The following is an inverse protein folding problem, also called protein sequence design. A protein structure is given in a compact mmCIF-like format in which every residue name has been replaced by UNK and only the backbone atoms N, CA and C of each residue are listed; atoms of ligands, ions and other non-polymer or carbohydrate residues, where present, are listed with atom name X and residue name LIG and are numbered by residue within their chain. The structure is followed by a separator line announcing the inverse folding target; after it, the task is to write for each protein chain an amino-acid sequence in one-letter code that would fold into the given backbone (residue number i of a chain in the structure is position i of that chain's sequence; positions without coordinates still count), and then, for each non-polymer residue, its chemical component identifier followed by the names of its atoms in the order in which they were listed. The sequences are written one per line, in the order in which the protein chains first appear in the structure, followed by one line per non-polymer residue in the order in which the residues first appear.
data_IF_361577481926
#
_entry.id   IF_361577481926
#
_cell.length_a   1.000
_cell.length_b   1.000
_cell.length_c   1.000
_cell.angle_alpha   90.00
_cell.angle_beta   90.00
_cell.angle_gamma   90.00
#
_symmetry.space_group_name_H-M   'P 1'
#
loop_
_entity.id
_entity.type
_entity.pdbx_description
1 polymer ?
#
# COMPACT_ATOMS: atom_id res chain seq x y z
N UNK A 1 -25.09 -3.64 -12.00
CA UNK A 1 -23.91 -4.30 -11.44
C UNK A 1 -23.50 -2.95 -10.65
N UNK A 2 -23.93 -2.16 -10.01
CA UNK A 2 -22.87 -1.05 -9.66
C UNK A 2 -21.40 -1.55 -8.61
N UNK A 3 -21.11 -1.68 -9.49
CA UNK A 3 -19.05 -1.62 -8.80
C UNK A 3 -19.12 -0.96 -7.94
N UNK A 4 -18.90 -1.82 -6.72
CA UNK A 4 -18.48 -1.24 -5.36
C UNK A 4 -17.28 -0.08 -5.53
N UNK A 5 -16.86 0.67 -5.92
CA UNK A 5 -15.47 1.37 -5.91
C UNK A 5 -15.05 1.67 -4.22
N UNK A 6 -13.77 1.60 -4.07
CA UNK A 6 -13.47 2.19 -3.19
C UNK A 6 -13.50 3.63 -3.20
N UNK A 7 -13.93 3.86 -2.16
CA UNK A 7 -13.29 5.54 -1.54
C UNK A 7 -12.09 5.91 -2.12
N UNK A 8 -12.16 7.36 -2.72
CA UNK A 8 -10.73 8.11 -2.76
C UNK A 8 -10.20 8.58 -1.39
N UNK A 9 -9.13 8.01 -0.85
CA UNK A 9 -7.99 8.50 0.03
C UNK A 9 -6.46 9.28 -0.13
N UNK A 10 -6.49 10.09 0.38
CA UNK A 10 -4.99 10.52 0.38
C UNK A 10 -4.53 9.42 1.05
N UNK A 11 -3.62 9.13 0.41
CA UNK A 11 -2.44 7.29 0.84
C UNK A 11 -1.53 7.92 0.88
N UNK A 12 -0.65 7.80 2.23
CA UNK A 12 0.42 7.78 2.54
C UNK A 12 1.09 6.30 2.74
N UNK A 13 2.55 6.21 2.08
CA UNK A 13 3.13 5.29 2.23
C UNK A 13 4.47 5.10 3.36
N UNK A 14 4.70 4.54 4.59
CA UNK A 14 5.35 5.00 5.85
C UNK A 14 5.95 3.65 6.33
N UNK A 15 7.09 3.72 6.81
CA UNK A 15 7.11 2.50 7.61
C UNK A 15 6.60 2.38 8.43
N UNK A 16 6.46 1.32 9.44
CA UNK A 16 5.79 1.00 10.92
C UNK A 16 6.75 1.88 11.67
N UNK A 17 8.19 2.06 12.27
CA UNK A 17 8.92 2.64 13.07
C UNK A 17 8.51 4.18 12.88
N UNK A 18 8.17 4.78 11.68
CA UNK A 18 7.57 5.79 11.02
C UNK A 18 6.62 6.60 11.59
N UNK A 19 5.23 5.80 12.12
CA UNK A 19 4.31 6.08 13.18
C UNK A 19 4.44 6.63 13.79
N UNK A 20 4.33 8.07 14.19
CA UNK A 20 4.15 8.81 15.38
C UNK A 20 3.38 9.52 15.82
N UNK A 21 2.99 9.95 16.89
CA UNK A 21 2.10 11.21 17.12
C UNK A 21 1.87 11.98 16.40
N UNK A 22 3.09 12.88 16.18
CA UNK A 22 3.43 14.50 15.47
C UNK A 22 3.42 14.27 14.33
N UNK A 23 3.29 12.70 13.50
CA UNK A 23 3.23 12.82 11.63
C UNK A 23 1.95 13.43 11.50
N UNK A 24 0.84 13.17 12.29
CA UNK A 24 -0.41 13.71 11.74
C UNK A 24 -0.90 14.88 11.69
N UNK A 25 -0.71 15.41 10.53
CA UNK A 25 -1.37 16.88 10.06
C UNK A 25 -2.73 16.98 10.54
N UNK A 26 -3.29 15.93 10.39
CA UNK A 26 -5.09 15.82 10.63
C UNK A 26 -5.43 15.07 12.14
N UNK A 27 -6.95 15.12 12.86
CA UNK A 27 -7.09 14.40 13.34
C UNK A 27 -7.45 12.92 13.41
N UNK A 28 -6.30 11.89 14.24
CA UNK A 28 -6.17 10.60 13.83
C UNK A 28 -7.76 10.14 13.77
N UNK A 29 -8.71 10.55 14.18
CA UNK A 29 -10.11 10.84 13.98
C UNK A 29 -10.51 10.47 12.30
N UNK A 30 -9.92 10.88 11.66
CA UNK A 30 -9.74 11.05 9.63
C UNK A 30 -9.13 10.39 9.50
N UNK A 31 -8.46 9.61 10.02
CA UNK A 31 -6.98 8.64 9.28
C UNK A 31 -7.42 7.22 9.99
N UNK A 32 -7.07 6.30 8.88
CA UNK A 32 -7.06 4.86 8.71
C UNK A 32 -5.69 4.53 8.34
N UNK A 33 -5.34 3.33 9.19
CA UNK A 33 -4.36 2.50 8.61
C UNK A 33 -4.03 1.03 8.47
N UNK A 34 -3.24 0.52 7.65
CA UNK A 34 -2.92 -0.87 7.12
C UNK A 34 -1.89 -0.98 7.70
N UNK A 35 -1.13 -1.95 8.15
CA UNK A 35 -0.33 -2.64 8.52
C UNK A 35 0.05 -3.93 8.33
N UNK A 36 1.06 -4.00 7.73
CA UNK A 36 1.33 -5.35 6.50
C UNK A 36 2.56 -5.80 7.38
N UNK A 37 2.49 -5.99 8.50
CA UNK A 37 3.77 -6.55 8.95
C UNK A 37 3.79 -7.57 10.83
N UNK A 38 4.19 -7.98 11.19
CA UNK A 38 4.47 -8.45 12.64
C UNK A 38 4.97 -7.14 13.69
N UNK A 39 5.63 -6.75 12.86
CA UNK A 39 6.32 -5.75 13.75
C UNK A 39 5.17 -5.17 14.83
N UNK A 40 5.75 -5.15 16.08
CA UNK A 40 4.75 -4.26 16.63
C UNK A 40 4.86 -2.61 17.13
N UNK A 41 4.14 -1.86 16.78
CA UNK A 41 3.89 -0.52 17.42
C UNK A 41 2.69 -0.08 17.99
N UNK A 42 3.64 0.47 19.22
CA UNK A 42 2.38 1.00 19.98
C UNK A 42 1.34 2.15 19.19
N UNK A 43 2.70 2.89 18.43
CA UNK A 43 1.61 3.34 18.03
C UNK A 43 0.55 3.60 17.17
N UNK A 44 0.04 2.32 16.82
CA UNK A 44 -0.92 1.88 16.12
C UNK A 44 -1.99 1.99 17.17
N UNK A 45 -1.64 1.85 18.23
CA UNK A 45 -3.18 1.77 19.24
C UNK A 45 -3.60 3.84 19.20
N UNK A 46 -2.86 4.64 18.68
CA UNK A 46 -3.35 5.78 18.28
C UNK A 46 -4.51 5.47 17.39
N UNK A 47 -4.66 4.94 16.48
CA UNK A 47 -6.07 4.65 15.38
C UNK A 47 -6.91 3.73 16.15
N UNK A 48 -8.88 4.40 16.24
CA UNK A 48 -9.70 4.07 16.26
C UNK A 48 -9.96 2.20 16.24
N UNK A 49 -10.25 1.33 16.47
CA UNK A 49 -10.06 -0.19 16.54
C UNK A 49 -10.58 -0.47 14.81
N UNK A 50 -11.94 0.60 14.19
CA UNK A 50 -12.63 0.37 12.99
C UNK A 50 -11.91 0.81 12.00
N UNK A 51 -10.61 1.52 12.35
CA UNK A 51 -9.86 2.23 11.16
C UNK A 51 -8.33 2.10 11.25
N UNK A 52 -8.08 0.62 12.07
CA UNK A 52 -6.74 -0.25 11.98
C UNK A 52 -6.79 -1.74 11.43
N UNK A 53 -6.29 -2.05 10.50
CA UNK A 53 -5.91 -3.04 9.94
C UNK A 53 -5.02 -3.69 10.11
N UNK A 54 -4.74 -4.99 10.74
CA UNK A 54 -3.18 -5.02 10.82
C UNK A 54 -3.62 -6.52 10.36
N UNK A 55 -2.47 -6.62 8.95
CA UNK A 55 -2.98 -8.41 8.15
C UNK A 55 -0.73 -8.57 7.80
N UNK A 56 -0.55 -9.27 8.68
CA UNK A 56 0.60 -9.60 8.68
C UNK A 56 1.22 -10.83 7.69
N UNK A 57 1.91 -10.49 6.56
CA UNK A 57 2.35 -11.44 5.90
C UNK A 57 4.01 -11.14 5.29
N UNK A 58 4.84 -11.86 5.10
CA UNK A 58 6.10 -12.21 4.90
C UNK A 58 6.33 -11.01 3.39
N UNK A 59 7.71 -10.66 3.55
CA UNK A 59 7.89 -9.37 1.91
C UNK A 59 8.59 -10.57 1.36
N UNK A 60 7.55 -11.72 0.32
CA UNK A 60 8.00 -12.91 -0.55
C UNK A 60 7.13 -12.53 -1.73
N UNK A 61 7.91 -13.30 -2.96
CA UNK A 61 7.14 -13.04 -4.39
C UNK A 61 6.68 -14.57 -4.60
N UNK A 62 7.27 -15.65 -3.96
CA UNK A 62 6.71 -16.91 -4.32
C UNK A 62 5.84 -17.25 -3.61
N UNK A 63 4.33 -17.97 -4.13
CA UNK A 63 3.12 -17.94 -3.41
C UNK A 63 3.39 -19.15 -3.01
N UNK A 64 3.93 -20.24 -3.45
CA UNK A 64 4.08 -21.41 -2.63
C UNK A 64 4.73 -20.95 -0.84
N UNK A 65 5.33 -20.01 -0.73
CA UNK A 65 5.98 -19.87 0.50
C UNK A 65 4.70 -19.47 1.65
N UNK A 66 4.79 -20.42 2.48
CA UNK A 66 3.94 -20.40 3.59
C UNK A 66 3.28 -19.09 4.50
N UNK A 67 4.17 -17.97 4.45
CA UNK A 67 3.84 -16.54 4.88
C UNK A 67 3.73 -15.45 3.93
N UNK A 68 3.71 -16.34 2.81
CA UNK A 68 3.25 -15.44 1.68
C UNK A 68 1.68 -14.89 1.90
N UNK A 69 1.73 -13.56 0.86
CA UNK A 69 0.07 -12.76 0.89
C UNK A 69 -0.74 -14.40 0.45
N UNK A 70 -1.55 -13.73 1.07
CA UNK A 70 -3.26 -15.03 0.58
C UNK A 70 -4.26 -14.36 0.29
N UNK A 71 -5.12 -15.17 -0.26
CA UNK A 71 -6.41 -14.33 -0.83
C UNK A 71 -7.66 -14.34 0.68
N UNK A 72 -7.13 -14.46 1.89
CA UNK A 72 -7.96 -14.21 2.83
C UNK A 72 -7.39 -12.75 3.40
N UNK A 73 -6.06 -12.37 3.16
CA UNK A 73 -5.22 -11.46 3.52
C UNK A 73 -5.86 -10.11 2.59
N UNK A 74 -5.76 -10.05 1.79
CA UNK A 74 -6.07 -9.40 0.17
C UNK A 74 -8.19 -8.67 0.91
N UNK A 75 -8.80 -10.10 1.12
CA UNK A 75 -10.35 -9.85 1.17
C UNK A 75 -10.43 -8.86 2.61
N UNK A 76 -9.02 -9.53 4.11
CA UNK A 76 -9.20 -8.70 5.14
C UNK A 76 -8.96 -7.10 4.74
N UNK A 77 -8.05 -6.77 3.73
CA UNK A 77 -8.05 -5.63 3.70
C UNK A 77 -8.97 -4.84 2.44
N UNK A 78 -9.35 -5.24 1.69
CA UNK A 78 -10.65 -5.41 0.80
C UNK A 78 -11.72 -4.43 1.98
N UNK A 79 -12.42 -5.65 2.45
CA UNK A 79 -13.40 -5.75 3.88
C UNK A 79 -13.25 -4.26 4.43
N UNK A 80 -11.70 -4.15 5.36
CA UNK A 80 -11.76 -3.07 5.87
C UNK A 80 -11.90 -1.77 4.84
N UNK A 81 -11.46 -1.69 4.22
CA UNK A 81 -11.57 -0.07 3.02
C UNK A 81 -12.92 0.07 2.84
N UNK A 82 -13.67 -1.11 2.58
CA UNK A 82 -15.66 -0.63 2.29
C UNK A 82 -16.13 -0.41 3.93
N UNK A 83 -15.43 -0.71 4.84
CA UNK A 83 -16.52 -0.21 6.34
C UNK A 83 -15.76 0.85 7.27
N UNK A 84 -14.40 1.14 6.17
CA UNK A 84 -14.35 2.66 6.83
C UNK A 84 -15.66 3.59 7.02
N UNK A 85 -15.14 4.54 8.26
CA UNK A 85 -16.36 5.39 8.24
C UNK A 85 -15.80 6.64 6.93
N UNK A 86 -17.44 7.49 6.68
CA UNK A 86 -17.13 8.03 5.72
C UNK A 86 -16.39 9.67 6.01
N UNK A 87 -16.09 9.77 7.62
CA UNK A 87 -15.00 10.96 8.13
C UNK A 87 -14.11 10.60 7.83
N UNK A 88 -13.36 9.45 7.14
CA UNK A 88 -11.93 8.97 7.17
C UNK A 88 -11.30 9.51 6.01
N UNK A 89 -10.86 10.88 5.72
CA UNK A 89 -10.19 11.24 4.53
C UNK A 89 -8.70 10.79 4.08
N UNK A 90 -7.80 10.19 4.91
CA UNK A 90 -6.61 9.63 5.21
C UNK A 90 -6.31 8.13 5.46
N UNK A 91 -5.33 7.48 4.49
CA UNK A 91 -5.08 6.24 4.28
C UNK A 91 -3.59 6.10 4.73
N UNK A 92 -3.34 5.76 5.99
CA UNK A 92 -1.75 5.21 6.11
C UNK A 92 -1.40 3.68 6.11
N UNK A 93 -0.67 3.40 4.89
CA UNK A 93 -0.39 2.20 4.47
C UNK A 93 1.51 2.27 5.10
N UNK A 94 1.22 0.62 5.63
CA UNK A 94 2.73 0.75 6.39
C UNK A 94 2.89 -1.07 6.09
N UNK A 95 4.42 -1.29 5.85
CA UNK A 95 5.31 -1.78 6.16
C UNK A 95 6.85 -2.04 6.87
N UNK A 96 7.19 -3.16 7.46
CA UNK A 96 8.59 -3.24 8.28
C UNK A 96 9.39 -1.73 8.06
N UNK A 97 9.95 -1.67 6.44
CA UNK A 97 10.86 -0.49 5.91
C UNK A 97 9.98 0.33 5.09
N UNK A 98 8.71 0.29 4.79
CA UNK A 98 8.22 1.17 3.89
C UNK A 98 8.68 1.02 2.35
N UNK A 99 9.13 0.18 1.74
CA UNK A 99 9.34 0.05 0.49
C UNK A 99 8.99 -0.99 -0.40
N UNK A 100 8.51 -1.95 -0.21
CA UNK A 100 7.79 -2.83 -0.75
C UNK A 100 6.63 -3.43 -0.90
N UNK A 101 5.59 -4.05 0.60
CA UNK A 101 4.86 -4.58 0.69
C UNK A 101 3.53 -3.32 0.95
N UNK A 102 3.93 -2.49 1.02
CA UNK A 102 3.12 -1.20 1.82
C UNK A 102 2.67 -0.37 0.10
N UNK A 103 3.93 -0.34 -1.07
CA UNK A 103 3.52 0.52 -1.95
C UNK A 103 2.89 -0.42 -3.08
N UNK A 104 2.99 -1.55 -2.95
CA UNK A 104 2.69 -2.93 -3.73
C UNK A 104 0.54 -2.89 -3.11
N UNK A 105 0.19 -2.70 -1.79
CA UNK A 105 -0.93 -2.27 -1.09
C UNK A 105 -1.83 -0.93 -1.26
N UNK A 106 -0.64 0.36 -1.81
CA UNK A 106 -1.07 1.45 -2.32
C UNK A 106 -1.77 1.64 -3.66
N UNK A 107 -0.63 1.15 -4.52
CA UNK A 107 -1.06 0.68 -6.04
C UNK A 107 -2.80 0.16 -6.25
N UNK A 108 -3.08 -1.12 -5.70
CA UNK A 108 -4.01 -1.64 -5.56
C UNK A 108 -5.20 -0.80 -5.18
N UNK A 109 -4.68 -0.14 -3.53
CA UNK A 109 -5.84 0.59 -3.59
C UNK A 109 -6.21 2.10 -4.47
N UNK A 110 -4.98 2.58 -5.24
CA UNK A 110 -5.28 3.15 -6.24
C UNK A 110 -6.34 2.99 -7.13
N UNK A 111 -5.83 1.69 -7.75
CA UNK A 111 -6.76 0.71 -8.90
C UNK A 111 -8.50 0.57 -8.34
N UNK A 112 -8.80 0.03 -7.23
CA UNK A 112 -9.70 0.04 -6.87
C UNK A 112 -10.77 0.92 -6.68
N UNK A 113 -9.92 2.78 -5.93
CA UNK A 113 -10.69 3.82 -6.26
C UNK A 113 -11.03 4.36 -7.18
N UNK A 114 -10.63 3.40 -8.76
CA UNK A 114 -10.19 4.15 -10.08
C UNK A 114 -9.42 5.25 -10.28
N UNK A 115 -8.58 5.13 -9.80
CA UNK A 115 -6.92 5.89 -9.52
C UNK A 115 -5.93 5.35 -10.36
N UNK A 116 -5.42 5.71 -11.07
CA UNK A 116 -4.04 5.58 -11.44
C UNK A 116 -2.71 4.90 -10.73
N UNK A 117 -2.25 4.05 -11.18
CA UNK A 117 -1.51 3.29 -9.59
C UNK A 117 0.19 3.43 -9.85
N UNK A 118 0.38 3.97 -11.33
CA UNK A 118 1.74 4.62 -11.89
C UNK A 118 2.16 5.54 -10.87
N UNK A 119 2.07 6.09 -10.50
CA UNK A 119 2.47 7.59 -9.20
C UNK A 119 3.19 6.33 -8.49
N UNK A 120 2.87 5.09 -8.17
CA UNK A 120 3.69 4.18 -7.28
C UNK A 120 4.52 3.42 -7.88
N UNK A 121 4.34 2.95 -9.26
CA UNK A 121 5.59 2.29 -10.25
C UNK A 121 6.56 3.26 -10.72
N UNK A 122 6.27 3.83 -10.57
CA UNK A 122 7.19 5.20 -11.93
C UNK A 122 7.82 6.00 -10.02
N UNK A 123 7.89 5.48 -9.06
CA UNK A 123 8.49 6.21 -7.76
C UNK A 123 9.93 5.38 -7.66
N UNK A 124 10.87 5.73 -7.95
CA UNK A 124 12.27 4.72 -7.61
C UNK A 124 12.43 4.20 -6.35
N UNK A 125 12.01 4.83 -5.38
CA UNK A 125 12.24 4.66 -3.79
C UNK A 125 11.65 3.76 -3.76
N UNK A 126 10.22 3.41 -4.08
CA UNK A 126 9.55 2.00 -4.08
C UNK A 126 9.72 0.80 -4.95
N UNK A 127 9.76 -0.33 -4.17
CA UNK A 127 10.06 -1.91 -4.81
C UNK A 127 8.62 -2.54 -5.01
N UNK A 128 7.58 -2.04 -5.10
CA UNK A 128 6.09 -2.78 -4.92
C UNK A 128 6.25 -4.63 -4.83
N UNK A 129 5.93 -4.89 -4.02
CA UNK A 129 5.74 -5.97 -3.93
C UNK A 129 4.75 -6.87 -4.86
N UNK A 130 5.43 -7.17 -6.11
CA UNK A 130 4.40 -8.08 -7.31
C UNK A 130 3.26 -9.20 -7.09
N UNK A 131 3.41 -9.61 -6.18
CA UNK A 131 2.57 -10.57 -5.57
C UNK A 131 1.48 -10.17 -4.32
N UNK A 132 1.95 -9.09 -3.94
CA UNK A 132 1.00 -8.30 -3.31
C UNK A 132 0.07 -7.72 -3.95
N UNK A 133 0.76 -6.68 -4.99
CA UNK A 133 -0.22 -6.13 -5.82
C UNK A 133 -1.31 -6.88 -6.69
N UNK A 134 -0.83 -8.00 -7.30
CA UNK A 134 -1.52 -9.30 -7.99
C UNK A 134 -2.57 -9.89 -7.27
N UNK A 135 -2.29 -10.11 -5.87
CA UNK A 135 -3.45 -11.03 -4.87
C UNK A 135 -4.39 -9.85 -4.46
N UNK A 136 -3.92 -8.69 -4.51
CA UNK A 136 -4.76 -7.83 -3.76
C UNK A 136 -5.97 -7.23 -4.79
N UNK A 137 -5.04 -7.14 -5.85
CA UNK A 137 -6.55 -6.91 -7.25
C UNK A 137 -7.54 -8.28 -7.77
N UNK A 138 -6.82 -9.52 -8.04
CA UNK A 138 -7.24 -10.78 -8.04
C UNK A 138 -8.59 -10.60 -7.10
N UNK A 139 -8.48 -10.54 -6.40
CA UNK A 139 -9.91 -10.46 -4.83
C UNK A 139 -10.48 -9.54 -5.15
N UNK A 140 -9.79 -8.32 -5.56
CA UNK A 140 -11.13 -7.45 -5.65
C UNK A 140 -12.11 -7.73 -7.15
N UNK A 141 -11.11 -8.75 -8.07
CA UNK A 141 -12.05 -8.12 -9.28
C UNK A 141 -11.34 -7.25 -10.27
N UNK A 142 -10.25 -7.05 -9.90
CA UNK A 142 -9.31 -6.07 -10.94
C UNK A 142 -8.79 -7.05 -11.94
N UNK A 143 -8.52 -6.79 -13.39
CA UNK A 143 -7.76 -7.75 -13.96
C UNK A 143 -6.43 -7.09 -13.66
N UNK A 144 -5.43 -7.55 -13.50
CA UNK A 144 -4.05 -7.52 -13.68
C UNK A 144 -3.23 -8.88 -13.45
N UNK A 145 -3.10 -9.29 -15.04
CA UNK A 145 -2.51 -10.62 -15.28
C UNK A 145 -0.84 -10.58 -15.48
N UNK A 146 -0.21 -11.53 -15.35
CA UNK A 146 1.18 -11.64 -15.09
C UNK A 146 2.14 -10.50 -15.80
N UNK A 147 1.91 -10.76 -17.31
CA UNK A 147 2.39 -9.78 -18.29
C UNK A 147 2.37 -8.12 -17.62
N UNK A 148 1.53 -7.68 -17.42
CA UNK A 148 0.79 -6.53 -17.21
C UNK A 148 1.56 -6.26 -15.90
N UNK A 149 1.23 -6.93 -15.13
CA UNK A 149 2.86 -6.99 -13.59
C UNK A 149 4.09 -6.88 -13.73
N UNK A 150 4.49 -7.72 -14.55
CA UNK A 150 5.63 -7.98 -15.20
C UNK A 150 5.99 -6.47 -15.81
N UNK A 151 5.63 -6.05 -16.51
CA UNK A 151 5.92 -4.54 -17.41
C UNK A 151 5.86 -3.11 -16.24
N UNK A 152 4.98 -3.57 -15.30
CA UNK A 152 4.85 -2.35 -14.08
C UNK A 152 6.23 -2.60 -13.45
N UNK A 153 6.54 -3.97 -13.26
CA UNK A 153 8.16 -4.19 -12.01
C UNK A 153 9.46 -3.48 -13.36
N UNK A 154 9.00 -3.99 -14.89
CA UNK A 154 10.20 -3.47 -15.63
C UNK A 154 10.50 -1.95 -15.80
N UNK A 155 9.02 -1.30 -15.48
CA UNK A 155 8.59 0.02 -15.41
C UNK A 155 10.11 0.97 -14.21
N UNK A 156 9.17 0.17 -13.19
CA UNK A 156 9.54 0.41 -11.83
C UNK A 156 11.27 0.58 -11.89
N UNK A 157 12.07 -0.59 -12.74
CA UNK A 157 13.39 -0.92 -12.39
C UNK A 157 13.75 0.20 -13.68
N UNK A 158 13.26 0.68 -14.50
CA UNK A 158 13.80 1.75 -15.43
C UNK A 158 14.34 3.08 -14.94
N UNK A 159 12.87 3.48 -13.59
CA UNK A 159 12.91 4.57 -13.31
C UNK A 159 13.59 4.48 -12.27
N UNK A 160 14.33 3.29 -11.45
CA UNK A 160 15.40 3.66 -10.72
C UNK A 160 16.62 3.58 -11.18
N UNK A 161 17.17 3.05 -12.26
CA UNK A 161 18.11 3.14 -13.18
C UNK A 161 18.53 4.49 -13.49
N UNK A 162 17.21 5.26 -13.75
CA UNK A 162 17.59 6.53 -14.36
C UNK A 162 17.67 7.71 -13.18
N UNK A 163 17.14 7.43 -12.13
CA UNK A 163 17.31 8.18 -10.64
C UNK A 163 18.84 7.97 -10.58
N UNK A 164 19.25 6.87 -10.61
CA UNK A 164 20.81 6.34 -10.42
C UNK A 164 21.68 7.27 -11.86
N UNK A 165 21.45 6.99 -12.67
CA UNK A 165 22.34 7.77 -13.56
C UNK A 165 22.22 9.39 -13.20
N UNK A 166 20.64 10.02 -12.87
CA UNK A 166 21.20 11.18 -12.74
C UNK A 166 21.14 11.56 -11.29
N UNK A 167 22.02 10.74 -10.08
CA UNK A 167 22.26 11.02 -8.89
C UNK A 167 20.66 11.84 -8.25
N UNK A 168 19.85 11.23 -8.63
CA UNK A 168 18.23 11.56 -8.27
C UNK A 168 17.87 10.75 -6.91
N UNK A 169 18.65 9.83 -6.65
CA UNK A 169 18.22 8.43 -6.04
C UNK A 169 17.42 9.10 -4.52
N UNK A 170 18.11 9.93 -3.80
CA UNK A 170 17.55 10.63 -2.64
C UNK A 170 16.50 11.75 -2.83
N UNK A 171 16.08 12.01 -3.95
CA UNK A 171 15.45 13.15 -4.01
C UNK A 171 13.89 13.08 -3.97
N UNK A 172 13.36 11.40 -4.17
CA UNK A 172 12.32 10.91 -3.73
C UNK A 172 12.49 10.54 -2.26
N UNK A 173 11.03 11.56 -1.76
CA UNK A 173 10.81 11.15 -0.51
C UNK A 173 10.37 10.09 -0.24
N UNK A 174 10.44 9.11 1.00
CA UNK A 174 10.34 7.72 1.32
C UNK A 174 8.59 8.00 1.61
N UNK A 175 8.27 8.79 2.15
CA UNK A 175 6.88 9.22 2.22
C UNK A 175 5.63 9.62 1.44
N UNK A 176 5.55 9.23 0.78
CA UNK A 176 4.70 9.63 -0.73
C UNK A 176 3.46 10.21 -0.08
N UNK A 177 2.68 11.45 -0.22
CA UNK A 177 1.10 11.07 -0.61
C UNK A 177 0.75 11.24 -1.86
N UNK A 178 -0.17 10.63 -1.85
CA UNK A 178 -0.70 10.42 -3.27
C UNK A 178 -2.35 10.38 -3.06
N UNK A 179 -2.88 11.96 -3.85
CA UNK A 179 -4.50 12.12 -3.88
C UNK A 179 -4.70 11.50 -5.16
#
# INVERSE_FOLDING_TARGET
MRQHKIKKYTIHILAIPAIKAEIFDISVSKCAIIACTERDNENLKLFPDKQRCVVPFADVEDPEYYLAIKGAHARAIIKFLRQLPDEVTDLYICCSKGGSRSPAVAAAVLRMSGRDDKVVWENPYYVPNRLVYQVICREFGLFAPDWYVKHLVELNRQCYLESVKNSNTGKYERWQIID
#
